data_IF_091743135364
#
_entry.id   IF_091743135364
#
_cell.length_a   1.000
_cell.length_b   1.000
_cell.length_c   1.000
_cell.angle_alpha   90.00
_cell.angle_beta   90.00
_cell.angle_gamma   90.00
#
_symmetry.space_group_name_H-M   'P 1'
#
loop_
_entity.id
_entity.type
_entity.pdbx_description
1 polymer ?
#
# COMPACT_ATOMS: atom_id res chain seq x y z
N UNK A 1 5.95 24.07 22.66
CA UNK A 1 6.23 22.72 21.83
C UNK A 1 6.01 22.97 20.20
N UNK A 2 6.99 24.26 19.60
CA UNK A 2 5.87 24.30 18.42
C UNK A 2 7.88 25.54 17.98
N UNK A 3 8.69 24.50 17.93
CA UNK A 3 9.75 25.06 17.74
C UNK A 3 10.92 23.74 17.25
N UNK A 4 10.22 22.77 16.42
CA UNK A 4 11.64 21.65 16.10
C UNK A 4 10.97 21.12 14.72
N UNK A 5 10.51 21.77 13.90
CA UNK A 5 9.96 21.75 11.86
C UNK A 5 10.37 23.22 11.46
N UNK A 6 11.68 23.49 11.77
CA UNK A 6 11.92 24.00 10.60
C UNK A 6 13.43 23.99 10.06
N UNK A 7 13.72 23.25 9.37
CA UNK A 7 15.00 22.53 9.38
C UNK A 7 15.97 21.79 7.23
N UNK A 8 14.45 22.60 6.58
CA UNK A 8 14.13 22.69 5.20
C UNK A 8 14.51 24.18 4.63
N UNK A 9 14.82 24.61 4.09
CA UNK A 9 14.76 25.78 3.62
C UNK A 9 13.41 25.03 2.82
N UNK A 10 12.50 26.37 2.05
CA UNK A 10 11.50 26.18 1.05
C UNK A 10 12.25 25.83 -0.42
N UNK A 11 11.02 24.22 -0.19
CA UNK A 11 11.50 24.06 -2.04
C UNK A 11 11.79 24.77 -2.93
N UNK A 12 12.77 24.93 -3.47
CA UNK A 12 12.93 25.38 -5.03
C UNK A 12 11.48 24.88 -5.66
N UNK A 13 10.49 26.16 -7.26
CA UNK A 13 9.60 25.62 -7.66
C UNK A 13 10.26 24.48 -8.59
N UNK A 14 11.65 24.69 -8.89
CA UNK A 14 12.00 22.99 -9.46
C UNK A 14 11.64 21.76 -8.67
N UNK A 15 12.12 21.66 -7.51
CA UNK A 15 12.25 20.78 -6.26
C UNK A 15 10.51 19.69 -6.18
N UNK A 16 9.89 21.19 -6.15
CA UNK A 16 8.41 20.84 -5.60
C UNK A 16 8.11 20.15 -7.12
N UNK A 17 8.08 20.66 -8.32
CA UNK A 17 7.42 19.96 -9.96
C UNK A 17 7.92 18.51 -10.01
N UNK A 18 9.69 17.98 -9.85
CA UNK A 18 10.27 16.53 -9.23
C UNK A 18 9.37 15.98 -9.07
N UNK A 19 9.21 16.45 -7.33
CA UNK A 19 8.56 15.51 -6.60
C UNK A 19 7.16 14.97 -6.93
N UNK A 20 6.39 15.97 -7.87
CA UNK A 20 5.04 15.83 -8.43
C UNK A 20 4.82 15.02 -9.07
N UNK A 21 5.80 15.41 -9.92
CA UNK A 21 6.01 14.34 -11.55
C UNK A 21 6.77 12.75 -11.47
N UNK A 22 7.67 12.45 -10.50
CA UNK A 22 8.57 11.22 -10.44
C UNK A 22 7.47 10.24 -10.17
N UNK A 23 6.98 10.37 -8.96
CA UNK A 23 6.21 9.29 -8.44
C UNK A 23 5.02 9.12 -9.55
N UNK A 24 4.06 10.10 -10.74
CA UNK A 24 3.65 9.25 -11.37
C UNK A 24 4.45 8.32 -12.82
N UNK A 25 5.71 8.25 -12.96
CA UNK A 25 6.17 7.47 -13.71
C UNK A 25 6.23 5.81 -13.20
N UNK A 26 6.99 6.42 -11.77
CA UNK A 26 7.07 5.37 -11.19
C UNK A 26 5.74 4.57 -10.40
N UNK A 27 4.53 4.90 -9.99
CA UNK A 27 3.61 4.33 -10.00
C UNK A 27 2.71 4.10 -10.79
N UNK A 28 2.39 4.33 -12.57
CA UNK A 28 2.40 3.82 -13.93
C UNK A 28 2.97 2.67 -13.99
N UNK A 29 4.47 2.52 -13.69
CA UNK A 29 4.99 1.35 -14.01
C UNK A 29 4.62 -0.08 -13.05
N UNK A 30 4.61 0.97 -11.83
CA UNK A 30 3.75 -0.17 -10.42
C UNK A 30 2.66 -0.73 -10.49
N UNK A 31 1.54 0.31 -11.70
CA UNK A 31 0.43 -0.11 -11.28
C UNK A 31 0.01 -1.22 -12.50
N UNK A 32 1.19 -1.29 -13.65
CA UNK A 32 1.12 -2.32 -14.77
C UNK A 32 1.75 -3.51 -14.24
N UNK A 33 3.02 -3.36 -12.90
CA UNK A 33 3.05 -4.77 -12.95
C UNK A 33 2.69 -5.45 -12.00
N UNK A 34 1.55 -4.71 -11.08
CA UNK A 34 0.65 -5.14 -9.85
C UNK A 34 -0.58 -5.81 -10.38
N UNK A 35 -1.12 -5.14 -11.90
CA UNK A 35 -2.10 -5.05 -12.28
C UNK A 35 -1.93 -6.78 -13.49
N UNK A 36 -0.76 -6.65 -13.62
CA UNK A 36 -0.35 -8.02 -14.58
C UNK A 36 -0.12 -9.36 -13.12
N UNK A 37 0.27 -9.50 -12.26
CA UNK A 37 0.23 -10.19 -11.27
C UNK A 37 -1.45 -10.77 -10.53
N UNK A 38 -2.43 -9.29 -10.49
CA UNK A 38 -3.40 -9.76 -10.32
C UNK A 38 -4.29 -10.86 -11.47
N UNK A 39 -4.13 -10.44 -12.44
CA UNK A 39 -4.64 -10.92 -14.19
C UNK A 39 -3.99 -12.14 -13.74
N UNK A 40 -2.57 -12.51 -13.73
CA UNK A 40 -2.04 -13.81 -14.12
C UNK A 40 -2.29 -14.98 -13.08
N UNK A 41 -2.70 -13.91 -12.05
CA UNK A 41 -3.48 -15.15 -10.92
C UNK A 41 -4.79 -15.30 -10.50
N UNK A 42 -5.59 -14.48 -11.53
CA UNK A 42 -7.44 -14.25 -11.41
C UNK A 42 -7.80 -15.64 -12.46
N UNK A 43 -7.00 -15.01 -13.93
CA UNK A 43 -7.20 -16.09 -14.98
C UNK A 43 -6.58 -17.16 -14.58
N UNK A 44 -5.95 -18.09 -13.94
CA UNK A 44 -5.27 -19.48 -13.34
C UNK A 44 -6.24 -19.81 -12.39
N UNK A 45 -7.12 -20.77 -12.21
CA UNK A 45 -7.95 -21.77 -11.29
C UNK A 45 -6.97 -22.11 -10.34
N UNK A 46 -6.19 -22.93 -11.13
CA UNK A 46 -4.97 -23.82 -10.09
C UNK A 46 -4.41 -22.58 -9.01
N UNK A 47 -4.06 -21.50 -9.71
CA UNK A 47 -3.11 -20.75 -8.83
C UNK A 47 -3.71 -19.78 -7.94
N UNK A 48 -4.85 -19.75 -8.49
CA UNK A 48 -6.08 -19.45 -7.06
C UNK A 48 -6.45 -20.01 -6.14
N UNK A 49 -5.88 -21.57 -6.08
CA UNK A 49 -6.15 -22.57 -4.99
C UNK A 49 -4.95 -22.63 -4.31
N UNK A 50 -3.32 -22.05 -4.48
CA UNK A 50 -2.57 -21.73 -3.61
C UNK A 50 -2.44 -20.80 -3.06
N UNK A 51 -2.86 -21.33 -1.46
CA UNK A 51 -2.34 -19.66 -0.42
C UNK A 51 -1.59 -18.60 -0.94
N UNK A 52 0.01 -19.18 -1.62
CA UNK A 52 0.93 -17.86 -2.12
C UNK A 52 0.23 -17.11 -2.76
N UNK A 53 -0.65 -17.72 -3.78
CA UNK A 53 -1.10 -16.41 -4.55
C UNK A 53 -2.16 -15.80 -4.30
N UNK A 54 -2.78 -16.28 -3.52
CA UNK A 54 -3.58 -15.30 -3.01
C UNK A 54 -3.30 -14.29 -1.92
N UNK A 55 -2.18 -14.98 -0.97
CA UNK A 55 -1.46 -13.73 -0.40
C UNK A 55 -0.39 -12.90 -1.63
N UNK A 56 -0.53 -13.37 -2.48
CA UNK A 56 0.43 -12.34 -3.39
C UNK A 56 -1.12 -11.00 -4.23
N UNK A 57 -2.06 -12.00 -4.16
CA UNK A 57 -3.17 -11.20 -4.78
C UNK A 57 -3.60 -9.65 -3.64
N UNK A 58 -3.27 -10.75 -2.18
CA UNK A 58 -3.40 -9.69 -1.19
C UNK A 58 -2.60 -8.33 -1.56
N UNK A 59 -1.49 -8.59 -1.51
CA UNK A 59 -0.58 -7.78 -1.70
C UNK A 59 -0.26 -6.61 -2.86
N UNK A 60 -0.83 -7.50 -4.18
CA UNK A 60 -0.95 -6.53 -5.25
C UNK A 60 -2.29 -5.56 -5.23
N UNK A 61 -3.53 -5.96 -4.89
CA UNK A 61 -4.33 -4.76 -4.21
C UNK A 61 -4.28 -3.56 -3.51
N UNK A 62 -3.42 -3.95 -2.32
CA UNK A 62 -2.69 -3.16 -1.60
C UNK A 62 -1.41 -1.98 -2.68
N UNK A 63 -1.01 -2.49 -3.20
CA UNK A 63 0.39 -2.20 -3.76
C UNK A 63 -0.45 -0.80 -5.20
N UNK A 64 -1.53 -1.27 -5.96
CA UNK A 64 -2.35 -0.61 -6.62
C UNK A 64 -2.86 0.26 -6.01
N UNK A 65 -3.47 0.06 -4.65
CA UNK A 65 -3.70 1.10 -4.26
C UNK A 65 -3.23 2.46 -3.62
N UNK A 66 -1.84 2.06 -3.22
CA UNK A 66 -0.44 3.16 -2.84
C UNK A 66 -0.14 3.82 -4.17
N UNK A 67 0.00 2.95 -5.40
CA UNK A 67 0.30 3.44 -6.81
C UNK A 67 -0.56 4.50 -7.05
N UNK A 68 -2.28 4.17 -7.39
CA UNK A 68 -3.30 4.91 -7.88
C UNK A 68 -2.81 6.92 -6.82
N UNK A 69 -3.10 6.59 -5.25
CA UNK A 69 -2.70 7.31 -4.40
C UNK A 69 -1.52 7.97 -5.07
N UNK A 70 -0.24 7.38 -5.35
CA UNK A 70 1.49 8.23 -6.10
C UNK A 70 1.12 8.84 -7.30
N UNK A 71 0.08 7.67 -8.00
CA UNK A 71 -0.42 8.91 -9.11
C UNK A 71 -0.63 10.04 -9.38
N UNK A 72 -1.60 10.06 -8.25
CA UNK A 72 -2.87 11.11 -8.11
C UNK A 72 -1.89 12.57 -7.35
N UNK A 73 -0.57 12.06 -6.55
CA UNK A 73 0.40 12.84 -5.97
C UNK A 73 -0.21 14.21 -5.26
N UNK A 74 -0.02 15.26 -6.20
CA UNK A 74 -0.13 16.59 -5.54
C UNK A 74 -1.89 16.77 -6.26
N UNK A 75 -2.54 15.98 -7.38
CA UNK A 75 -3.68 16.63 -7.45
C UNK A 75 -4.77 16.63 -6.07
N UNK A 76 -4.95 16.12 -5.18
CA UNK A 76 -5.68 15.84 -4.30
C UNK A 76 -5.90 16.73 -3.20
N UNK A 77 -4.55 17.26 -3.41
CA UNK A 77 -4.32 18.23 -1.96
C UNK A 77 -5.20 19.86 -2.86
N UNK A 78 -5.13 20.25 -1.41
CA UNK A 78 -6.43 21.60 -1.28
C UNK A 78 -5.50 22.56 -2.75
N UNK A 79 -6.59 23.31 -3.08
CA UNK A 79 -5.74 24.29 -4.33
C UNK A 79 -5.17 25.44 -3.44
N UNK A 80 -4.06 25.82 -4.02
CA UNK A 80 -2.81 26.87 -3.57
C UNK A 80 -2.12 26.45 -2.39
N UNK A 81 -2.37 24.98 -2.69
CA UNK A 81 -0.94 24.46 -1.37
C UNK A 81 0.45 23.44 -1.91
N UNK A 82 0.11 23.29 -3.26
CA UNK A 82 1.14 22.62 -4.32
C UNK A 82 0.84 22.70 -5.55
N UNK A 83 2.38 22.63 -6.15
CA UNK A 83 2.04 22.45 -7.66
C UNK A 83 1.29 21.68 -8.01
N UNK A 84 0.43 22.38 -8.90
CA UNK A 84 -0.33 20.94 -9.46
C UNK A 84 -2.16 20.35 -8.69
N UNK A 85 -2.26 21.10 -7.57
CA UNK A 85 -2.76 21.14 -6.41
C UNK A 85 -4.42 21.07 -7.37
N UNK A 86 -5.58 20.65 -6.89
CA UNK A 86 -6.58 20.72 -7.90
C UNK A 86 -8.06 20.39 -6.75
N UNK A 87 -7.58 19.78 -5.54
CA UNK A 87 -8.47 19.01 -4.62
C UNK A 87 -9.37 19.82 -3.74
N UNK A 88 -9.83 19.11 -2.69
CA UNK A 88 -10.43 19.54 -1.47
C UNK A 88 -9.61 19.19 -0.44
N UNK A 89 -9.84 19.43 1.06
CA UNK A 89 -9.21 18.76 2.16
C UNK A 89 -9.84 17.30 2.13
N UNK A 90 -11.04 17.25 2.10
CA UNK A 90 -11.59 15.92 1.81
C UNK A 90 -10.93 14.80 0.91
N UNK A 91 -10.76 15.52 -0.59
CA UNK A 91 -9.94 14.43 -1.34
C UNK A 91 -8.39 14.46 -0.95
N UNK A 92 -7.59 15.33 -0.01
CA UNK A 92 -6.40 14.72 0.34
C UNK A 92 -6.82 14.08 1.38
N UNK A 93 -7.68 14.10 2.28
CA UNK A 93 -8.35 13.22 3.84
C UNK A 93 -8.11 11.88 3.52
N UNK A 94 -9.08 11.57 2.27
CA UNK A 94 -9.17 10.31 1.69
C UNK A 94 -8.10 9.79 1.24
N UNK A 95 -6.79 10.49 0.37
CA UNK A 95 -5.76 10.06 0.19
C UNK A 95 -4.75 9.72 0.61
N UNK A 96 -4.82 10.28 2.05
CA UNK A 96 -4.19 10.22 3.48
C UNK A 96 -4.54 8.74 3.72
N UNK A 97 -5.68 8.65 3.88
CA UNK A 97 -6.18 7.48 4.31
C UNK A 97 -5.95 6.31 3.88
N UNK A 98 -6.29 6.23 2.29
CA UNK A 98 -5.87 5.00 1.90
C UNK A 98 -4.56 5.07 1.66
N UNK A 99 -3.81 5.86 1.68
CA UNK A 99 -2.49 5.69 1.36
C UNK A 99 -1.93 5.13 2.79
N UNK A 100 -1.88 5.17 4.02
CA UNK A 100 -1.61 4.99 5.27
C UNK A 100 -1.69 3.76 5.15
N UNK A 101 -2.88 3.06 4.69
CA UNK A 101 -3.51 1.60 5.26
C UNK A 101 -2.52 0.67 4.53
N UNK A 102 -2.79 0.57 2.75
CA UNK A 102 -2.12 0.14 1.92
C UNK A 102 -0.58 0.34 2.21
N UNK A 103 0.18 1.36 2.34
CA UNK A 103 1.52 1.51 2.93
C UNK A 103 2.43 0.61 4.02
N UNK A 104 0.98 0.38 4.94
CA UNK A 104 1.70 -0.99 5.98
C UNK A 104 1.32 -2.18 5.73
N UNK A 105 0.06 -1.91 4.85
CA UNK A 105 -0.18 -3.60 4.60
C UNK A 105 0.99 -4.29 3.41
N UNK A 106 1.38 -3.23 2.82
CA UNK A 106 2.63 -4.28 1.76
C UNK A 106 3.32 -4.63 2.38
N UNK A 107 4.40 -4.25 3.60
CA UNK A 107 5.36 -4.50 4.03
C UNK A 107 4.94 -5.97 4.93
N UNK A 108 3.84 -5.80 5.23
CA UNK A 108 3.02 -6.82 6.48
C UNK A 108 2.81 -8.26 5.68
N UNK A 109 2.39 -7.82 3.99
CA UNK A 109 1.96 -9.18 3.27
C UNK A 109 3.29 -9.52 2.86
N UNK A 110 4.67 -8.80 2.86
CA UNK A 110 5.76 -9.18 2.48
C UNK A 110 6.09 -10.06 3.65
N UNK A 111 6.34 -9.94 4.80
CA UNK A 111 6.16 -10.77 6.23
C UNK A 111 5.37 -11.79 6.16
N UNK A 112 3.85 -11.68 5.43
CA UNK A 112 3.01 -13.15 5.39
C UNK A 112 3.98 -13.98 4.56
N UNK A 113 4.24 -13.38 3.22
CA UNK A 113 5.20 -14.33 2.30
C UNK A 113 6.11 -14.94 2.97
N UNK A 114 7.24 -13.98 3.72
CA UNK A 114 8.53 -14.85 3.94
C UNK A 114 8.29 -15.89 5.17
N UNK A 115 6.95 -15.41 5.89
CA UNK A 115 6.51 -16.98 6.49
C UNK A 115 5.68 -18.13 5.88
N UNK A 116 5.18 -17.55 5.41
CA UNK A 116 4.53 -18.73 4.27
C UNK A 116 5.95 -19.71 3.91
N UNK A 117 6.93 -18.80 3.05
CA UNK A 117 8.31 -19.62 2.56
C UNK A 117 9.27 -20.43 3.94
N UNK A 118 9.03 -19.76 4.64
CA UNK A 118 9.45 -20.41 6.30
C UNK A 118 9.06 -21.58 6.50
N UNK A 119 8.32 -21.76 6.28
CA UNK A 119 6.82 -22.70 7.22
C UNK A 119 6.77 -23.87 5.61
N UNK A 120 6.64 -23.42 4.67
CA UNK A 120 6.90 -24.49 3.36
C UNK A 120 7.94 -25.34 3.52
N UNK A 121 9.07 -24.41 2.93
CA UNK A 121 11.00 -24.94 2.86
C UNK A 121 11.52 -25.93 4.24
N UNK A 122 11.41 -25.10 5.41
CA UNK A 122 12.07 -25.58 6.29
C UNK A 122 11.35 -27.02 7.24
N UNK A 123 10.34 -26.34 7.32
CA UNK A 123 9.21 -27.05 8.60
C UNK A 123 8.07 -28.09 7.00
N UNK A 124 8.63 -28.76 6.22
CA UNK A 124 7.87 -28.86 4.60
C UNK A 124 6.89 -30.25 5.38
N UNK A 125 7.36 -31.01 6.14
CA UNK A 125 6.88 -32.10 6.55
C UNK A 125 5.96 -32.10 7.84
N UNK A 126 5.88 -30.60 8.52
CA UNK A 126 5.01 -30.22 9.85
C UNK A 126 3.76 -29.19 8.79
N UNK A 127 4.16 -28.83 7.86
CA UNK A 127 2.71 -27.89 6.85
C UNK A 127 2.73 -28.66 5.82
N UNK A 128 1.89 -29.11 5.64
CA UNK A 128 1.39 -29.47 3.86
C UNK A 128 0.13 -28.19 4.30
N UNK A 129 -0.37 -28.08 2.94
CA UNK A 129 -0.91 -27.05 2.30
C UNK A 129 -2.26 -26.64 2.78
N UNK A 130 -3.45 -28.01 3.28
CA UNK A 130 -4.18 -28.15 4.32
C UNK A 130 -3.73 -27.28 5.33
N UNK A 131 -2.88 -27.59 6.05
CA UNK A 131 -2.66 -26.45 7.37
C UNK A 131 -2.77 -24.82 7.15
N UNK A 132 -1.82 -24.85 6.15
CA UNK A 132 -1.31 -23.19 5.88
C UNK A 132 -3.07 -22.55 5.20
N UNK A 133 -3.74 -23.29 4.77
CA UNK A 133 -4.92 -22.66 4.39
C UNK A 133 -5.65 -22.57 6.06
N UNK A 134 -5.48 -23.31 7.04
CA UNK A 134 -6.33 -22.84 8.03
C UNK A 134 -5.64 -21.57 8.64
N UNK A 135 -4.09 -21.18 8.52
CA UNK A 135 -3.61 -20.34 9.12
C UNK A 135 -3.75 -19.08 7.82
N UNK A 136 -3.72 -19.14 6.96
CA UNK A 136 -4.16 -18.43 5.95
C UNK A 136 -5.21 -17.09 6.20
N UNK A 137 -6.15 -17.37 6.58
CA UNK A 137 -6.98 -16.11 7.24
C UNK A 137 -6.56 -15.01 7.92
N UNK A 138 -5.34 -15.51 9.17
CA UNK A 138 -4.39 -14.79 9.79
C UNK A 138 -3.16 -13.77 9.64
N UNK A 139 -3.05 -15.28 8.23
CA UNK A 139 -1.79 -14.43 6.77
C UNK A 139 -2.30 -12.87 6.44
N UNK A 140 -3.89 -13.00 5.89
CA UNK A 140 -4.19 -11.96 5.85
C UNK A 140 -4.87 -10.69 6.29
N UNK A 141 -5.86 -11.46 7.47
CA UNK A 141 -6.07 -10.58 9.30
C UNK A 141 -5.08 -9.68 9.47
N UNK A 142 -3.80 -10.28 10.04
CA UNK A 142 -2.54 -9.09 10.26
C UNK A 142 -2.38 -8.26 9.53
N UNK A 143 -2.23 -8.40 8.12
CA UNK A 143 -1.46 -7.05 7.68
C UNK A 143 -2.56 -5.93 7.27
N UNK A 144 -4.06 -6.52 7.61
CA UNK A 144 -5.38 -5.92 6.90
C UNK A 144 -5.65 -4.73 8.39
N UNK A 145 -6.06 -5.78 9.52
CA UNK A 145 -6.17 -5.45 10.47
C UNK A 145 -5.06 -3.70 11.49
N UNK A 146 -3.69 -4.61 11.06
CA UNK A 146 -2.85 -3.41 11.28
C UNK A 146 -2.76 -2.71 10.36
N UNK A 147 -2.64 -2.37 8.93
CA UNK A 147 -2.75 -1.29 8.21
C UNK A 147 -4.26 -0.46 8.55
N UNK A 148 -4.79 -0.81 8.51
CA UNK A 148 -6.54 -0.24 8.39
C UNK A 148 -6.84 0.58 9.75
N UNK A 149 -6.23 -0.15 11.13
CA UNK A 149 -6.54 0.35 12.31
C UNK A 149 -5.41 1.60 11.89
N UNK A 150 -4.17 1.23 12.40
CA UNK A 150 -3.29 2.86 11.77
C UNK A 150 -3.89 3.62 11.30
N UNK A 151 -4.46 3.70 9.74
CA UNK A 151 -5.23 4.60 9.28
C UNK A 151 -6.21 5.48 10.14
N UNK A 152 -7.66 4.12 10.65
CA UNK A 152 -8.54 4.94 11.77
C UNK A 152 -8.09 5.61 12.40
N UNK A 153 -7.20 5.13 13.32
CA UNK A 153 -6.38 6.37 14.20
C UNK A 153 -5.61 7.20 13.88
N UNK A 154 -5.39 7.53 12.28
CA UNK A 154 -4.61 8.48 12.06
C UNK A 154 -6.28 9.48 11.58
N UNK A 155 -7.60 9.04 11.26
CA UNK A 155 -8.45 9.78 10.87
C UNK A 155 -8.93 10.60 12.34
N UNK A 156 -8.98 9.45 13.75
CA UNK A 156 -9.54 10.01 14.49
C UNK A 156 -8.87 10.80 15.23
N UNK A 157 -7.37 11.13 15.24
CA UNK A 157 -6.34 11.67 15.55
C UNK A 157 -6.45 13.21 14.29
N UNK A 158 -7.26 12.83 13.60
CA UNK A 158 -7.51 13.99 12.69
C UNK A 158 -5.55 14.49 11.86
N UNK A 159 -5.28 13.67 11.37
CA UNK A 159 -3.80 13.55 10.92
C UNK A 159 -3.74 14.10 10.05
N UNK A 160 -4.97 13.99 8.81
CA UNK A 160 -5.49 14.33 7.77
C UNK A 160 -6.17 15.25 7.34
N UNK A 161 -6.37 16.03 7.81
CA UNK A 161 -7.35 17.29 8.26
C UNK A 161 -6.94 18.29 8.98
#
# INVERSE_FOLDING_TARGET
>A
YVTMVKLRPPLTTQQQIAIAIVPKFTSALSVLGSGFIIVHVLINPNRRQRVYHRILLGMGLMDVVVSVRSFLSTWPLPKGTAWGAMGTTQTCALAGFFGQGSSLAGPLYNGSLTLYYFLTIRDRKRWREEKIRAVEPWLHAVPLVVGWSTAIAGMVLKLFN
#
